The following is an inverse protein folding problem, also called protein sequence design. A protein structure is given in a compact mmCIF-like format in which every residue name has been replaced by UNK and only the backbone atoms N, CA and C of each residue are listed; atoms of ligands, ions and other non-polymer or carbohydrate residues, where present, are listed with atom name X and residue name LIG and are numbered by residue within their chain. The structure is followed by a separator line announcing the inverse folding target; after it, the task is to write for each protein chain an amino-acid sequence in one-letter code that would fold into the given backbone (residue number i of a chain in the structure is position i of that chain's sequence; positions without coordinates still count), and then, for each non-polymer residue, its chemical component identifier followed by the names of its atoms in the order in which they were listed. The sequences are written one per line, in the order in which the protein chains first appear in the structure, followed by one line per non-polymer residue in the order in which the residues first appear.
data_IF_926774288408
#
_entry.id   IF_926774288408
#
_cell.length_a   1.000
_cell.length_b   1.000
_cell.length_c   1.000
_cell.angle_alpha   90.00
_cell.angle_beta   90.00
_cell.angle_gamma   90.00
#
_symmetry.space_group_name_H-M   'P 1'
#
loop_
_entity.id
_entity.type
_entity.pdbx_description
1 polymer ?
#
# COMPACT_ATOMS: atom_id res chain seq x y z
N UNK A 1 -54.01 -34.53 -18.21
CA UNK A 1 -53.18 -33.93 -18.79
C UNK A 1 -51.85 -34.29 -18.89
N UNK A 2 -51.54 -34.35 -19.85
CA UNK A 2 -50.15 -34.93 -20.40
C UNK A 2 -48.87 -34.87 -19.58
N UNK A 3 -48.31 -35.69 -19.63
CA UNK A 3 -46.73 -35.83 -19.22
C UNK A 3 -45.59 -35.41 -20.47
N UNK A 4 -45.45 -34.16 -19.51
CA UNK A 4 -44.49 -33.03 -19.94
C UNK A 4 -43.12 -34.27 -20.01
N UNK A 5 -42.68 -34.60 -21.14
CA UNK A 5 -41.22 -35.02 -21.37
C UNK A 5 -40.27 -33.99 -21.09
N UNK A 6 -39.66 -34.25 -19.16
CA UNK A 6 -38.99 -33.27 -19.25
C UNK A 6 -37.43 -33.19 -19.77
N UNK A 7 -37.42 -32.64 -20.72
CA UNK A 7 -36.04 -32.81 -21.46
C UNK A 7 -34.75 -32.88 -20.94
N UNK A 8 -34.05 -33.91 -21.43
CA UNK A 8 -32.45 -34.49 -20.49
C UNK A 8 -31.61 -33.89 -21.42
N UNK A 9 -30.47 -33.57 -20.98
CA UNK A 9 -29.24 -32.91 -21.54
C UNK A 9 -27.96 -33.34 -21.02
N UNK A 10 -27.12 -34.03 -22.08
CA UNK A 10 -25.72 -34.59 -21.71
C UNK A 10 -25.17 -33.42 -21.24
N UNK A 11 -24.03 -33.71 -20.54
CA UNK A 11 -22.68 -32.78 -20.25
C UNK A 11 -22.16 -31.53 -21.22
N UNK A 12 -22.29 -32.27 -22.14
CA UNK A 12 -21.97 -31.18 -23.27
C UNK A 12 -23.15 -30.07 -24.24
N UNK A 13 -24.36 -31.09 -24.53
CA UNK A 13 -25.64 -30.02 -24.45
C UNK A 13 -25.60 -29.02 -23.49
N UNK A 14 -25.72 -28.99 -22.27
CA UNK A 14 -26.13 -28.66 -20.80
C UNK A 14 -24.80 -27.48 -20.69
N UNK A 15 -23.85 -27.91 -21.11
CA UNK A 15 -22.75 -27.35 -21.16
C UNK A 15 -22.31 -25.74 -22.48
N UNK A 16 -23.01 -26.36 -23.73
CA UNK A 16 -23.65 -25.49 -24.94
C UNK A 16 -24.26 -24.58 -24.44
N UNK A 17 -25.45 -24.75 -24.12
CA UNK A 17 -26.44 -24.25 -23.69
C UNK A 17 -26.17 -22.92 -22.71
N UNK A 18 -25.49 -22.91 -22.00
CA UNK A 18 -25.36 -22.23 -20.81
C UNK A 18 -23.91 -21.18 -20.78
N UNK A 19 -23.00 -21.98 -22.04
CA UNK A 19 -21.98 -21.34 -22.71
C UNK A 19 -20.63 -21.25 -21.73
N UNK A 20 -20.56 -22.77 -20.82
CA UNK A 20 -19.34 -23.13 -20.16
C UNK A 20 -18.59 -24.09 -20.60
N UNK A 21 -17.74 -24.51 -20.18
CA UNK A 21 -16.62 -25.93 -20.34
C UNK A 21 -17.98 -27.11 -19.44
N UNK A 22 -17.58 -27.91 -20.41
CA UNK A 22 -18.10 -29.49 -19.76
C UNK A 22 -17.28 -29.62 -18.41
N UNK A 23 -16.28 -29.09 -18.54
CA UNK A 23 -14.77 -29.23 -17.28
C UNK A 23 -15.25 -28.61 -16.19
N UNK A 24 -16.36 -27.83 -16.22
CA UNK A 24 -17.15 -26.76 -14.81
C UNK A 24 -18.10 -27.79 -14.39
N UNK A 25 -18.84 -27.99 -15.68
CA UNK A 25 -19.67 -28.85 -14.89
C UNK A 25 -19.36 -30.33 -14.11
N UNK A 26 -18.03 -30.97 -14.73
CA UNK A 26 -17.72 -32.26 -14.27
C UNK A 26 -17.08 -31.41 -12.52
N UNK A 27 -16.40 -30.21 -12.73
CA UNK A 27 -15.96 -29.62 -11.04
C UNK A 27 -17.07 -29.18 -10.13
N UNK A 28 -18.09 -28.54 -10.50
CA UNK A 28 -19.29 -28.69 -10.03
C UNK A 28 -19.84 -29.65 -9.31
N UNK A 29 -20.04 -30.76 -9.80
CA UNK A 29 -20.43 -32.06 -9.62
C UNK A 29 -19.73 -32.80 -8.14
N UNK A 30 -17.96 -32.27 -8.82
CA UNK A 30 -16.99 -33.11 -7.91
C UNK A 30 -17.06 -32.59 -6.75
N UNK A 31 -17.30 -31.14 -6.61
CA UNK A 31 -17.54 -30.25 -5.38
C UNK A 31 -18.84 -30.11 -4.48
N UNK A 32 -20.47 -31.38 -5.13
CA UNK A 32 -21.63 -31.44 -5.07
C UNK A 32 -22.09 -30.07 -4.89
N UNK A 33 -21.50 -28.73 -5.60
CA UNK A 33 -22.42 -27.61 -5.68
C UNK A 33 -23.81 -28.17 -6.81
N UNK A 34 -23.53 -28.58 -8.15
CA UNK A 34 -24.51 -29.00 -8.86
C UNK A 34 -23.77 -30.48 -9.60
N UNK A 35 -25.29 -31.14 -8.93
CA UNK A 35 -24.86 -32.63 -9.71
C UNK A 35 -25.71 -33.08 -10.54
N UNK A 36 -25.66 -34.16 -11.56
CA UNK A 36 -26.39 -34.43 -12.41
C UNK A 36 -27.99 -34.85 -12.18
N UNK A 37 -28.86 -35.04 -12.07
CA UNK A 37 -30.16 -35.87 -11.98
C UNK A 37 -29.87 -37.28 -12.36
N UNK A 38 -29.47 -37.94 -13.22
CA UNK A 38 -29.08 -39.12 -13.52
C UNK A 38 -27.55 -39.31 -14.14
N UNK A 39 -26.90 -40.03 -14.39
CA UNK A 39 -26.18 -40.55 -15.35
C UNK A 39 -26.73 -42.12 -15.91
N UNK A 40 -26.38 -41.75 -17.30
CA UNK A 40 -26.97 -42.50 -18.52
C UNK A 40 -26.33 -44.53 -18.37
N UNK A 41 -27.61 -44.89 -18.27
CA UNK A 41 -27.11 -46.43 -17.36
C UNK A 41 -26.22 -47.15 -19.14
N UNK A 42 -25.86 -46.45 -20.18
CA UNK A 42 -25.45 -47.50 -21.12
C UNK A 42 -24.11 -46.57 -21.46
N UNK A 43 -23.95 -45.62 -20.94
CA UNK A 43 -22.11 -45.15 -21.29
C UNK A 43 -21.72 -44.63 -20.05
N UNK A 44 -22.21 -44.13 -19.05
CA UNK A 44 -21.86 -43.17 -17.64
C UNK A 44 -21.98 -41.58 -17.73
N UNK A 45 -22.46 -41.42 -18.80
CA UNK A 45 -22.19 -40.02 -19.08
C UNK A 45 -23.25 -39.32 -18.15
N UNK A 46 -22.90 -38.01 -17.75
CA UNK A 46 -23.85 -37.41 -16.76
C UNK A 46 -24.74 -36.63 -17.52
N UNK A 47 -26.21 -36.73 -16.99
CA UNK A 47 -27.37 -36.23 -17.52
C UNK A 47 -28.45 -35.22 -16.74
N UNK A 48 -28.53 -33.99 -17.24
CA UNK A 48 -28.87 -32.68 -16.47
C UNK A 48 -30.24 -33.01 -17.34
N UNK A 49 -31.42 -32.00 -16.13
CA UNK A 49 -32.93 -31.88 -16.57
C UNK A 49 -33.28 -30.50 -16.71
N UNK A 50 -34.12 -30.57 -17.50
CA UNK A 50 -34.47 -28.85 -18.20
C UNK A 50 -34.79 -28.08 -16.83
N UNK A 51 -35.15 -28.86 -15.80
CA UNK A 51 -35.25 -27.67 -14.46
C UNK A 51 -34.08 -27.55 -14.15
N UNK A 52 -33.09 -27.88 -13.83
CA UNK A 52 -32.12 -27.97 -13.56
C UNK A 52 -30.94 -26.93 -14.23
N UNK A 53 -31.49 -26.27 -15.85
CA UNK A 53 -31.32 -25.05 -16.04
C UNK A 53 -31.28 -23.81 -15.85
N UNK A 54 -32.04 -23.85 -14.52
CA UNK A 54 -32.38 -22.37 -14.07
C UNK A 54 -31.57 -22.54 -12.45
N UNK A 55 -31.25 -23.60 -12.35
CA UNK A 55 -30.07 -23.73 -11.21
C UNK A 55 -28.65 -23.50 -11.75
N UNK A 56 -28.39 -24.13 -12.76
CA UNK A 56 -27.05 -23.73 -13.35
C UNK A 56 -26.72 -21.98 -13.78
N UNK A 57 -28.18 -21.48 -14.36
CA UNK A 57 -27.89 -20.57 -14.54
C UNK A 57 -27.57 -19.29 -13.07
N UNK A 58 -28.14 -19.23 -12.47
CA UNK A 58 -28.23 -18.88 -11.44
C UNK A 58 -26.98 -18.96 -10.77
N UNK A 59 -25.98 -19.96 -10.61
CA UNK A 59 -24.70 -20.70 -10.09
C UNK A 59 -23.86 -19.64 -10.84
N UNK A 60 -24.14 -19.88 -11.86
CA UNK A 60 -23.49 -18.63 -13.28
C UNK A 60 -23.52 -17.45 -12.84
N UNK A 61 -24.48 -16.74 -12.50
CA UNK A 61 -25.01 -15.18 -12.02
C UNK A 61 -24.00 -14.93 -10.86
N UNK A 62 -24.59 -15.89 -9.61
CA UNK A 62 -23.66 -15.67 -8.42
C UNK A 62 -22.07 -15.71 -9.17
N UNK A 63 -22.01 -16.57 -9.71
CA UNK A 63 -20.34 -16.57 -9.49
C UNK A 63 -19.96 -15.17 -10.44
N UNK A 64 -20.88 -14.70 -11.56
CA UNK A 64 -19.91 -13.95 -11.94
C UNK A 64 -19.72 -12.24 -11.42
N UNK A 65 -21.07 -12.16 -10.12
CA UNK A 65 -20.99 -11.51 -9.07
C UNK A 65 -19.64 -11.44 -7.73
N UNK A 66 -18.51 -12.33 -8.24
CA UNK A 66 -17.78 -12.95 -7.28
C UNK A 66 -17.96 -13.51 -6.35
N UNK A 67 -19.25 -14.18 -6.37
CA UNK A 67 -19.65 -15.20 -4.98
C UNK A 67 -18.59 -16.20 -4.99
N UNK A 68 -17.95 -16.75 -3.93
CA UNK A 68 -17.46 -17.78 -3.80
C UNK A 68 -18.44 -18.90 -3.83
N UNK A 69 -17.79 -20.32 -4.77
CA UNK A 69 -18.81 -21.69 -4.91
C UNK A 69 -19.36 -22.45 -3.17
N UNK A 70 -18.93 -22.19 -2.31
CA UNK A 70 -19.21 -22.79 -0.87
C UNK A 70 -20.70 -21.87 -0.54
N UNK A 71 -20.50 -20.72 -1.34
CA UNK A 71 -21.47 -19.82 -0.38
C UNK A 71 -22.65 -19.58 -1.89
N UNK A 72 -21.86 -19.92 -2.96
CA UNK A 72 -23.17 -20.52 -3.75
C UNK A 72 -23.98 -21.66 -3.61
N UNK A 73 -23.49 -22.64 -2.98
CA UNK A 73 -24.20 -24.01 -2.61
C UNK A 73 -25.02 -23.86 -1.50
N UNK A 74 -25.17 -22.78 -0.44
CA UNK A 74 -25.48 -22.85 0.61
C UNK A 74 -27.08 -21.74 -0.13
N UNK A 75 -27.33 -21.16 -1.27
CA UNK A 75 -28.13 -20.37 -1.16
C UNK A 75 -29.16 -21.59 -2.22
N UNK A 76 -28.57 -22.61 -2.83
CA UNK A 76 -29.11 -23.25 -4.10
C UNK A 76 -30.05 -24.04 -3.47
N UNK A 77 -29.55 -24.20 -2.40
CA UNK A 77 -30.23 -25.90 -1.51
C UNK A 77 -32.09 -25.33 -1.04
N UNK A 78 -31.65 -24.68 -0.61
CA UNK A 78 -33.12 -23.93 -0.31
C UNK A 78 -33.71 -22.58 -0.68
N UNK A 79 -32.92 -21.88 -1.26
CA UNK A 79 -33.57 -20.52 -2.32
C UNK A 79 -33.85 -19.82 -1.71
N UNK A 80 -34.19 -19.33 -0.30
CA UNK A 80 -33.97 -18.84 0.70
C UNK A 80 -34.21 -17.54 0.55
N UNK A 81 -35.04 -16.82 0.42
CA UNK A 81 -34.95 -15.17 0.06
C UNK A 81 -34.28 -14.61 0.92
N UNK A 82 -34.23 -14.91 2.16
CA UNK A 82 -33.71 -14.21 3.57
C UNK A 82 -32.42 -14.54 3.62
N UNK A 83 -31.58 -15.88 3.37
CA UNK A 83 -30.41 -16.65 3.10
C UNK A 83 -29.93 -15.50 2.03
N UNK A 84 -30.37 -15.69 0.71
CA UNK A 84 -30.06 -14.54 -0.68
C UNK A 84 -29.37 -13.46 0.14
N UNK A 85 -30.41 -12.79 0.50
CA UNK A 85 -30.31 -11.46 0.65
C UNK A 85 -29.06 -10.94 1.83
N UNK A 86 -29.16 -11.83 2.83
CA UNK A 86 -28.24 -12.02 3.80
C UNK A 86 -26.52 -11.70 3.69
N UNK A 87 -26.40 -13.02 2.17
CA UNK A 87 -25.44 -13.49 1.73
C UNK A 87 -24.96 -11.91 0.74
N UNK A 88 -25.80 -11.62 -0.36
CA UNK A 88 -25.57 -10.53 -1.16
C UNK A 88 -25.15 -9.05 -1.02
N UNK A 89 -25.86 -8.68 1.15
CA UNK A 89 -25.14 -7.92 1.76
C UNK A 89 -23.52 -7.80 2.00
N UNK A 90 -23.58 -9.40 2.47
CA UNK A 90 -22.21 -9.39 3.05
C UNK A 90 -21.42 -9.40 2.09
N UNK A 91 -21.58 -9.66 0.35
CA UNK A 91 -20.49 -9.20 -0.38
C UNK A 91 -20.77 -7.82 -0.78
N UNK A 92 -21.42 -7.15 -0.76
CA UNK A 92 -21.55 -5.85 -1.37
C UNK A 92 -20.52 -5.19 0.51
N UNK A 93 -20.46 -5.53 1.46
CA UNK A 93 -19.66 -5.16 2.74
C UNK A 93 -17.89 -5.25 1.94
N UNK A 94 -17.60 -6.69 1.21
CA UNK A 94 -16.68 -6.94 0.75
C UNK A 94 -16.12 -6.50 -0.28
N UNK A 95 -17.31 -6.16 -1.20
CA UNK A 95 -16.43 -5.33 -2.68
C UNK A 95 -16.32 -3.98 -2.01
N UNK A 96 -17.40 -3.33 -1.49
CA UNK A 96 -16.53 -1.96 -0.68
C UNK A 96 -15.31 -1.75 -0.25
N UNK A 97 -14.79 -3.23 0.71
CA UNK A 97 -13.64 -2.82 1.29
C UNK A 97 -12.64 -3.47 -0.03
N UNK A 98 -13.18 -3.63 -0.52
CA UNK A 98 -11.98 -4.10 -1.92
C UNK A 98 -11.91 -2.74 -3.02
N UNK A 99 -12.85 -2.09 -3.20
CA UNK A 99 -12.89 -0.87 -4.09
C UNK A 99 -11.80 -0.01 -2.76
N UNK A 100 -11.92 0.02 -1.88
CA UNK A 100 -11.20 1.20 -0.69
C UNK A 100 -9.97 0.93 -0.85
N UNK A 101 -9.60 -0.58 -0.48
CA UNK A 101 -8.31 -1.01 -0.66
C UNK A 101 -7.39 -0.36 -2.23
N UNK A 102 -7.52 -0.81 -3.13
CA UNK A 102 -7.79 -0.54 -4.71
C UNK A 102 -7.46 0.96 -5.17
N UNK A 103 -8.44 1.49 -4.67
CA UNK A 103 -8.57 3.08 -4.76
C UNK A 103 -7.19 3.51 -3.64
N UNK A 104 -6.90 3.30 -2.70
CA UNK A 104 -5.52 3.33 -1.36
C UNK A 104 -4.24 3.05 -2.08
N UNK A 105 -4.13 1.98 -2.71
CA UNK A 105 -3.44 1.38 -3.53
C UNK A 105 -3.18 2.25 -4.96
N UNK A 106 -3.96 3.17 -5.30
CA UNK A 106 -3.76 3.80 -6.95
C UNK A 106 -3.53 4.77 -6.22
N UNK A 107 -3.66 5.56 -5.12
CA UNK A 107 -3.22 7.45 -4.54
C UNK A 107 -1.89 6.60 -4.47
N UNK A 108 -1.42 5.53 -3.90
CA UNK A 108 0.28 4.97 -3.53
C UNK A 108 1.07 5.07 -4.36
N UNK A 109 0.47 4.57 -5.92
CA UNK A 109 1.19 4.82 -7.31
C UNK A 109 1.17 6.22 -7.87
N UNK A 110 0.76 6.57 -7.74
CA UNK A 110 0.50 8.48 -8.16
C UNK A 110 1.46 8.85 -7.34
N UNK A 111 1.01 8.57 -6.07
CA UNK A 111 2.55 9.71 -5.30
C UNK A 111 3.92 8.84 -5.74
N UNK A 112 4.16 7.94 -5.65
CA UNK A 112 5.57 7.24 -5.72
C UNK A 112 5.66 7.55 -7.55
N UNK A 113 4.55 7.95 -8.81
CA UNK A 113 4.86 8.20 -9.39
C UNK A 113 4.97 9.97 -9.72
N UNK A 114 4.70 10.57 -9.08
CA UNK A 114 5.00 12.50 -8.97
C UNK A 114 6.69 12.31 -8.19
N UNK A 115 6.75 11.38 -7.36
CA UNK A 115 8.36 11.51 -6.32
C UNK A 115 9.15 11.11 -7.85
N UNK A 116 8.95 10.48 -8.54
CA UNK A 116 9.85 9.81 -9.64
C UNK A 116 10.66 10.86 -10.48
N UNK A 117 8.97 11.43 -10.85
CA UNK A 117 8.94 12.01 -12.10
C UNK A 117 9.94 13.55 -11.97
N UNK A 118 9.52 13.67 -10.77
CA UNK A 118 9.92 15.47 -10.37
C UNK A 118 11.48 15.17 -9.54
N UNK A 119 11.95 14.16 -9.38
CA UNK A 119 13.18 13.65 -9.36
C UNK A 119 14.28 13.81 -10.96
N UNK A 120 13.24 12.88 -11.72
CA UNK A 120 13.88 12.98 -13.17
C UNK A 120 14.31 14.82 -13.63
N UNK A 121 13.36 15.62 -13.23
CA UNK A 121 13.10 16.84 -13.68
C UNK A 121 14.45 17.63 -12.97
N UNK A 122 14.59 16.90 -11.80
CA UNK A 122 15.93 17.58 -11.42
C UNK A 122 17.15 16.99 -11.94
N UNK A 123 17.84 16.23 -12.00
CA UNK A 123 18.38 15.62 -13.18
C UNK A 123 18.24 15.94 -14.50
N UNK A 124 17.63 16.50 -15.01
CA UNK A 124 17.40 17.22 -16.38
C UNK A 124 17.77 18.50 -16.21
N UNK A 125 18.02 19.23 -15.49
CA UNK A 125 18.52 20.63 -15.02
C UNK A 125 20.18 20.32 -14.76
N UNK A 126 20.49 21.54 -15.72
CA UNK A 126 21.98 22.10 -15.79
C UNK A 126 22.39 21.92 -14.46
N UNK A 127 23.87 21.45 -14.28
CA UNK A 127 24.21 21.21 -13.39
C UNK A 127 25.15 22.95 -12.88
N UNK A 128 24.88 23.74 -13.62
CA UNK A 128 25.29 25.11 -13.62
C UNK A 128 24.88 26.15 -12.00
N UNK A 129 23.83 25.34 -11.47
CA UNK A 129 23.63 26.45 -10.17
C UNK A 129 24.07 25.74 -9.02
N UNK A 130 25.54 26.00 -8.60
CA UNK A 130 26.18 25.10 -7.42
C UNK A 130 25.69 25.26 -6.52
N UNK A 131 24.53 26.10 -5.88
CA UNK A 131 24.25 26.49 -4.93
C UNK A 131 22.85 25.89 -3.91
N UNK A 132 22.56 24.70 -3.37
CA UNK A 132 21.04 24.52 -2.69
C UNK A 132 20.50 25.67 -2.79
N UNK A 133 19.08 25.41 -3.31
CA UNK A 133 18.12 26.68 -3.45
C UNK A 133 17.32 26.50 -1.90
N UNK A 134 17.81 26.83 -0.85
CA UNK A 134 17.28 26.73 -0.07
C UNK A 134 15.82 27.94 0.68
N UNK A 135 14.69 27.26 0.73
CA UNK A 135 13.36 27.70 0.88
C UNK A 135 13.15 27.78 2.88
N UNK A 136 12.10 28.68 3.54
CA UNK A 136 11.37 28.82 4.61
C UNK A 136 9.99 27.84 3.93
N UNK A 137 9.84 26.57 5.07
CA UNK A 137 8.42 25.64 4.23
C UNK A 137 7.61 25.74 6.03
N UNK A 138 6.14 25.79 5.76
CA UNK A 138 5.54 25.15 6.82
C UNK A 138 5.08 23.15 6.25
N UNK A 139 5.90 23.37 7.62
CA UNK A 139 5.76 21.77 7.51
C UNK A 139 3.78 21.43 8.12
N UNK A 140 3.10 20.84 7.17
CA UNK A 140 1.87 20.66 7.86
C UNK A 140 2.43 19.39 8.79
N UNK A 141 0.89 19.22 9.57
CA UNK A 141 1.24 18.15 10.83
C UNK A 141 0.08 17.24 10.00
N UNK A 142 0.85 15.99 10.45
CA UNK A 142 0.19 14.53 9.66
C UNK A 142 0.62 13.60 10.36
N UNK A 143 -0.41 12.47 10.51
CA UNK A 143 0.46 11.34 11.03
C UNK A 143 0.99 10.63 11.00
N UNK A 144 1.85 9.85 11.67
CA UNK A 144 2.97 9.35 11.06
C UNK A 144 2.93 7.85 12.01
N UNK A 145 3.07 6.92 10.81
CA UNK A 145 3.87 5.19 11.76
C UNK A 145 4.92 5.44 12.42
N UNK A 146 5.92 5.34 13.64
CA UNK A 146 7.33 5.94 13.76
C UNK A 146 7.60 4.52 14.66
N UNK A 147 9.29 4.32 14.03
CA UNK A 147 10.27 3.73 14.87
C UNK A 147 11.58 4.25 15.92
N UNK A 148 11.41 4.17 16.93
CA UNK A 148 12.93 4.90 17.52
C UNK A 148 13.17 4.30 18.55
N UNK A 149 14.61 4.16 18.97
CA UNK A 149 15.22 3.05 19.93
C UNK A 149 16.19 4.57 20.16
N UNK A 150 16.14 5.19 21.53
CA UNK A 150 16.83 6.08 21.81
C UNK A 150 17.78 5.57 22.43
N UNK A 151 19.31 5.24 21.35
CA UNK A 151 20.42 4.43 21.52
C UNK A 151 21.28 5.17 20.15
N UNK A 152 22.74 5.07 20.63
CA UNK A 152 23.43 5.25 19.54
C UNK A 152 23.39 4.68 18.55
N UNK A 153 23.13 4.12 17.26
CA UNK A 153 22.64 3.16 16.05
C UNK A 153 23.73 3.75 15.04
N UNK A 154 24.07 2.78 14.08
CA UNK A 154 24.72 3.13 12.61
C UNK A 154 23.35 3.34 11.96
N UNK A 155 23.05 4.31 11.65
CA UNK A 155 22.24 5.19 10.91
C UNK A 155 22.27 4.27 9.46
N UNK A 156 23.40 4.19 9.00
CA UNK A 156 23.45 3.19 7.81
C UNK A 156 22.86 1.93 7.31
N UNK A 157 23.25 1.56 8.25
CA UNK A 157 22.71 0.14 8.73
C UNK A 157 21.35 -0.17 9.04
N UNK A 158 20.91 0.73 10.05
CA UNK A 158 19.79 0.07 10.70
C UNK A 158 18.66 1.24 10.37
N UNK A 159 18.70 2.10 9.07
CA UNK A 159 16.99 2.83 8.95
C UNK A 159 16.54 1.79 8.07
N UNK A 160 16.94 0.65 7.28
CA UNK A 160 16.42 -0.07 6.58
C UNK A 160 15.50 -1.38 7.56
N UNK A 161 16.10 -1.71 8.73
CA UNK A 161 15.55 -2.42 9.34
C UNK A 161 14.45 -2.08 10.48
N UNK A 162 14.45 -0.61 11.09
CA UNK A 162 13.31 0.11 11.21
C UNK A 162 12.33 0.30 10.23
N UNK A 163 12.74 0.18 8.92
CA UNK A 163 11.58 0.57 7.48
C UNK A 163 11.01 -0.99 7.75
N UNK A 164 11.38 -1.83 7.56
CA UNK A 164 10.85 -3.53 7.86
C UNK A 164 10.02 -3.47 8.71
N UNK A 165 10.40 -3.13 9.98
CA UNK A 165 9.60 -2.93 11.42
C UNK A 165 8.61 -2.37 10.46
N UNK A 166 8.48 -1.20 10.39
CA UNK A 166 6.88 0.13 10.12
C UNK A 166 5.82 -0.94 9.00
N UNK A 167 6.98 -1.73 7.92
CA UNK A 167 6.68 -2.25 7.39
C UNK A 167 5.10 -3.56 7.62
N UNK A 168 6.03 -3.99 8.63
CA UNK A 168 4.99 -4.99 9.51
C UNK A 168 3.88 -4.78 9.93
N UNK A 169 4.19 -3.64 10.68
CA UNK A 169 3.06 -2.68 11.46
C UNK A 169 1.97 -1.89 10.77
N UNK A 170 2.34 -1.70 9.38
CA UNK A 170 1.45 -1.25 8.26
C UNK A 170 0.73 -2.70 8.48
N UNK A 171 1.03 -3.63 7.94
CA UNK A 171 0.34 -5.09 7.27
C UNK A 171 -0.73 -5.12 8.45
N UNK A 172 -0.08 -5.46 9.85
CA UNK A 172 -0.75 -5.94 11.14
C UNK A 172 -1.99 -5.24 11.32
N UNK A 173 -1.98 -3.32 11.17
CA UNK A 173 -2.96 -2.86 11.07
C UNK A 173 -3.56 -1.89 10.50
N UNK A 174 -3.77 -2.75 9.11
CA UNK A 174 -3.90 -2.42 8.15
C UNK A 174 -3.78 -0.52 7.25
N UNK A 175 -2.77 -0.42 7.82
CA UNK A 175 -2.63 1.54 7.24
C UNK A 175 -2.54 1.46 6.17
N UNK A 176 -2.23 2.57 5.97
CA UNK A 176 -2.35 3.06 3.87
C UNK A 176 -1.22 4.16 4.21
N UNK A 177 0.04 3.93 3.31
CA UNK A 177 1.37 4.53 3.55
C UNK A 177 1.31 5.59 2.83
N UNK A 178 1.61 7.08 2.66
CA UNK A 178 1.13 8.12 2.04
C UNK A 178 2.43 9.29 2.20
N UNK A 179 3.49 8.61 1.09
CA UNK A 179 4.87 9.40 1.42
C UNK A 179 6.16 8.61 1.05
N UNK A 180 7.21 9.45 1.46
CA UNK A 180 8.51 8.90 1.49
C UNK A 180 8.82 8.62 2.99
N UNK A 181 10.01 7.70 2.71
CA UNK A 181 10.70 7.62 4.11
C UNK A 181 10.84 8.60 4.96
N UNK A 182 10.60 8.81 6.02
CA UNK A 182 11.37 10.12 6.77
C UNK A 182 12.30 9.57 7.61
N UNK A 183 13.39 10.09 7.61
CA UNK A 183 14.55 9.97 8.76
C UNK A 183 14.49 11.16 9.78
N UNK A 184 14.26 10.83 11.10
CA UNK A 184 14.28 12.11 12.16
C UNK A 184 15.54 12.15 13.03
N UNK A 185 16.17 13.18 12.70
CA UNK A 185 17.70 13.13 13.68
C UNK A 185 17.43 13.68 15.11
N UNK A 186 17.26 13.23 16.04
CA UNK A 186 16.97 14.22 17.32
C UNK A 186 18.63 14.38 17.99
N UNK A 187 19.33 14.01 17.56
CA UNK A 187 20.71 14.70 17.88
C UNK A 187 20.96 16.11 17.02
N UNK A 188 21.97 16.82 17.65
CA UNK A 188 22.11 17.94 16.60
C UNK A 188 22.81 17.38 15.06
N UNK A 189 22.50 17.95 14.23
CA UNK A 189 22.71 17.38 12.63
C UNK A 189 24.20 17.44 12.49
N UNK A 190 25.51 17.74 12.91
CA UNK A 190 26.37 18.08 13.14
C UNK A 190 27.12 16.60 13.01
N UNK A 191 26.98 16.14 14.35
CA UNK A 191 26.96 14.47 14.88
C UNK A 191 26.90 13.09 13.39
N UNK A 192 25.66 13.44 12.38
CA UNK A 192 25.49 12.95 11.36
C UNK A 192 27.31 13.15 10.42
N UNK A 193 27.99 13.90 10.55
CA UNK A 193 29.33 14.40 9.30
C UNK A 193 30.60 14.25 10.19
N UNK A 194 30.55 14.37 11.51
CA UNK A 194 31.86 14.63 12.40
C UNK A 194 32.43 12.71 12.49
N UNK A 195 32.38 11.86 11.62
CA UNK A 195 32.15 10.54 12.25
C UNK A 195 33.91 10.27 12.19
N UNK A 196 34.56 11.03 11.22
CA UNK A 196 35.80 11.07 10.85
C UNK A 196 36.52 9.39 9.57
N UNK A 197 35.20 9.23 9.06
CA UNK A 197 35.29 7.85 8.44
C UNK A 197 35.17 6.74 8.90
N UNK A 198 34.23 7.04 10.19
CA UNK A 198 33.72 5.95 10.71
C UNK A 198 31.85 5.63 10.90
N UNK A 199 31.44 4.64 11.12
CA UNK A 199 30.07 4.70 11.70
C UNK A 199 29.25 5.89 12.23
N UNK A 200 27.97 5.90 11.14
CA UNK A 200 27.50 7.16 11.39
C UNK A 200 26.61 6.78 12.64
N UNK A 201 26.80 7.30 14.24
CA UNK A 201 26.48 7.18 15.25
C UNK A 201 25.17 8.46 15.64
N UNK A 202 24.02 8.23 15.75
CA UNK A 202 23.50 8.57 16.92
C UNK A 202 21.54 8.40 16.98
N UNK A 203 21.18 9.05 17.28
CA UNK A 203 19.27 8.80 17.86
C UNK A 203 18.63 9.20 16.67
N UNK A 204 18.16 8.15 15.81
CA UNK A 204 17.32 7.89 14.69
C UNK A 204 15.91 7.24 15.11
N UNK A 205 15.30 8.75 14.58
CA UNK A 205 13.47 7.83 14.25
C UNK A 205 13.43 7.69 12.81
N UNK A 206 12.58 6.75 12.50
CA UNK A 206 11.93 6.42 11.38
C UNK A 206 10.97 6.67 11.08
N UNK A 207 10.09 7.45 10.56
CA UNK A 207 8.68 7.06 9.94
C UNK A 207 8.24 7.38 9.16
N UNK A 208 7.06 6.88 8.53
CA UNK A 208 5.92 7.23 6.98
C UNK A 208 5.07 7.66 7.84
N UNK A 209 4.36 8.70 6.37
CA UNK A 209 2.94 9.09 6.81
C UNK A 209 1.85 7.78 6.58
N UNK A 210 0.77 8.02 7.46
CA UNK A 210 -0.04 7.23 6.87
C UNK A 210 -1.49 7.81 7.08
N UNK A 211 -2.77 7.69 5.71
CA UNK A 211 -3.86 8.36 5.73
C UNK A 211 -4.91 7.68 6.62
N UNK A 212 -4.65 6.75 7.56
CA UNK A 212 -5.65 6.48 8.52
C UNK A 212 -5.23 5.84 10.12
N UNK A 213 -5.76 5.94 10.90
CA UNK A 213 -5.04 5.84 12.12
C UNK A 213 -5.69 4.18 12.28
N UNK A 214 -5.45 3.09 13.72
CA UNK A 214 -5.84 2.16 14.36
C UNK A 214 -5.93 2.67 15.67
N UNK A 215 -6.86 1.92 16.84
CA UNK A 215 -6.71 2.59 17.72
C UNK A 215 -5.61 1.40 18.90
N UNK A 216 -5.76 0.76 18.27
CA UNK A 216 -4.30 -0.39 19.13
C UNK A 216 -3.25 -0.09 18.42
N UNK A 217 -2.74 0.81 17.26
CA UNK A 217 -1.53 1.02 17.35
C UNK A 217 -1.19 1.90 17.76
N UNK A 218 0.03 1.86 18.73
CA UNK A 218 0.47 2.37 19.75
C UNK A 218 2.11 3.30 19.11
N UNK A 219 2.07 3.08 17.84
CA UNK A 219 3.20 3.83 17.12
C UNK A 219 2.80 4.31 16.03
N UNK A 220 1.20 5.30 16.52
CA UNK A 220 1.10 6.50 16.03
C UNK A 220 0.91 7.95 16.53
N UNK A 221 1.40 8.78 15.82
CA UNK A 221 1.48 10.19 16.55
C UNK A 221 1.37 11.29 14.95
N UNK A 222 1.49 12.25 15.65
CA UNK A 222 1.05 13.74 14.93
C UNK A 222 2.51 13.97 14.51
N UNK A 223 3.18 14.70 13.28
CA UNK A 223 4.31 14.92 13.06
C UNK A 223 4.25 16.26 12.31
N UNK A 224 5.00 17.24 12.13
CA UNK A 224 4.74 18.39 11.74
C UNK A 224 4.11 19.34 12.24
N UNK A 225 3.45 20.55 12.02
CA UNK A 225 2.98 21.81 12.72
C UNK A 225 3.73 22.76 12.80
N UNK A 226 5.06 22.57 12.19
CA UNK A 226 6.05 23.65 12.43
C UNK A 226 6.44 24.14 11.27
N UNK A 227 7.64 24.96 11.28
CA UNK A 227 8.03 25.80 9.79
C UNK A 227 9.66 25.25 9.88
N UNK A 228 10.23 25.00 9.01
CA UNK A 228 11.86 24.57 8.69
C UNK A 228 12.23 25.53 7.56
N UNK A 229 13.55 25.44 7.60
CA UNK A 229 14.62 25.61 6.21
C UNK A 229 14.34 24.43 5.61
N UNK A 230 14.64 24.27 4.61
CA UNK A 230 14.56 23.05 3.80
C UNK A 230 15.73 23.73 2.56
N UNK A 231 16.08 22.42 1.98
CA UNK A 231 16.50 22.14 0.20
C UNK A 231 16.30 20.90 -0.14
N UNK A 232 16.53 20.51 -1.19
CA UNK A 232 16.64 19.20 -1.91
C UNK A 232 17.63 19.06 -2.61
N UNK A 233 18.38 18.14 -2.64
CA UNK A 233 19.64 17.41 -2.95
C UNK A 233 19.73 16.01 -3.88
N UNK A 234 20.14 16.27 -5.00
CA UNK A 234 19.95 14.93 -6.00
C UNK A 234 21.91 14.45 -6.05
N UNK A 235 22.05 13.53 -5.47
CA UNK A 235 23.31 12.63 -5.03
C UNK A 235 22.98 11.59 -3.76
N UNK A 236 24.40 11.49 -3.54
CA UNK A 236 24.66 10.68 -1.87
C UNK A 236 24.42 11.57 -0.84
N UNK A 237 23.72 10.79 0.11
CA UNK A 237 23.39 11.62 1.38
C UNK A 237 24.49 12.18 2.08
N UNK A 238 25.94 11.54 2.03
CA UNK A 238 27.44 11.52 2.53
C UNK A 238 27.71 12.86 2.00
N UNK A 239 26.84 13.38 1.18
CA UNK A 239 27.32 14.84 -0.07
C UNK A 239 26.74 16.05 0.73
N UNK A 240 25.30 15.64 1.72
CA UNK A 240 24.75 16.60 2.29
C UNK A 240 25.38 17.69 3.42
N UNK A 241 26.74 17.38 4.05
CA UNK A 241 27.22 18.51 4.88
C UNK A 241 27.39 19.75 4.53
N UNK A 242 27.63 19.93 3.65
CA UNK A 242 28.12 21.54 3.10
C UNK A 242 26.64 22.17 3.07
N UNK A 243 25.25 21.33 2.25
CA UNK A 243 24.40 22.09 2.38
C UNK A 243 23.26 22.16 3.76
N UNK A 244 23.54 21.32 4.90
CA UNK A 244 23.60 21.18 6.22
C UNK A 244 23.65 22.79 6.27
N UNK A 245 25.13 23.10 6.48
CA UNK A 245 25.93 24.34 7.11
C UNK A 245 25.27 25.59 6.43
N UNK A 246 25.31 25.76 4.91
CA UNK A 246 24.57 26.75 3.91
C UNK A 246 23.32 27.29 4.56
N UNK A 247 22.12 25.92 5.02
CA UNK A 247 21.08 26.08 5.22
C UNK A 247 21.08 27.14 6.55
N UNK A 248 21.63 26.50 7.23
CA UNK A 248 21.73 26.93 9.07
C UNK A 248 22.35 28.65 8.77
N UNK A 249 23.28 29.03 8.32
CA UNK A 249 23.72 30.32 8.18
C UNK A 249 22.61 30.89 7.44
N UNK A 250 22.16 30.72 6.21
CA UNK A 250 21.10 31.19 5.82
C UNK A 250 19.85 31.88 6.87
N UNK A 251 19.34 30.68 7.03
CA UNK A 251 18.01 30.78 8.11
C UNK A 251 18.85 31.79 9.27
N UNK A 252 19.83 31.51 9.72
CA UNK A 252 20.63 32.60 10.30
C UNK A 252 20.56 34.28 10.24
N UNK A 253 20.93 33.84 9.38
CA UNK A 253 21.21 35.35 8.33
C UNK A 253 19.57 36.22 8.38
N UNK A 254 18.67 35.35 8.53
CA UNK A 254 17.03 35.86 8.14
C UNK A 254 16.72 36.23 9.97
N UNK A 255 17.71 35.78 10.80
CA UNK A 255 17.01 36.26 12.31
C UNK A 255 16.37 34.94 12.75
N UNK A 256 16.40 33.68 12.12
CA UNK A 256 15.83 32.68 12.73
C UNK A 256 16.84 31.62 13.36
N UNK A 257 16.33 31.04 14.62
CA UNK A 257 17.14 29.85 15.27
C UNK A 257 17.31 29.00 15.12
N UNK A 258 17.81 28.23 14.44
CA UNK A 258 17.59 26.42 14.09
C UNK A 258 17.84 25.31 15.12
N UNK A 259 17.01 24.75 15.39
CA UNK A 259 16.41 23.56 16.54
C UNK A 259 17.98 22.86 16.69
N UNK A 260 18.50 22.67 15.73
CA UNK A 260 19.81 21.43 15.47
C UNK A 260 19.25 20.28 15.04
N UNK A 261 17.72 19.68 15.52
CA UNK A 261 17.29 18.46 15.07
C UNK A 261 17.20 18.10 14.07
N UNK A 262 16.87 17.62 13.02
CA UNK A 262 16.93 17.92 11.57
C UNK A 262 15.88 16.65 11.11
N UNK A 263 15.70 16.59 10.25
CA UNK A 263 14.93 15.47 9.45
C UNK A 263 15.18 15.48 7.76
N UNK A 264 14.75 14.36 7.27
CA UNK A 264 15.47 13.74 5.99
C UNK A 264 13.86 13.47 5.45
N UNK A 265 13.71 13.50 4.49
CA UNK A 265 12.67 12.87 3.76
C UNK A 265 13.32 11.96 2.20
N UNK A 266 13.52 10.69 2.04
CA UNK A 266 13.92 9.88 1.23
C UNK A 266 12.87 9.89 -0.41
N UNK A 267 13.02 11.06 -0.57
CA UNK A 267 11.73 11.68 -1.90
C UNK A 267 12.20 10.06 -2.92
N UNK A 268 13.28 9.80 -3.45
CA UNK A 268 13.91 8.83 -4.20
C UNK A 268 15.41 8.57 -3.63
N UNK A 269 15.24 7.04 -2.54
CA UNK A 269 15.88 6.31 -1.95
C UNK A 269 16.63 5.29 -2.87
N UNK A 270 17.50 4.44 -1.71
CA UNK A 270 18.26 2.97 -2.14
C UNK A 270 16.65 1.87 -2.49
N UNK A 271 15.40 2.10 -1.81
CA UNK A 271 15.06 1.77 -1.91
C UNK A 271 13.61 1.40 -3.87
N UNK A 272 13.95 2.49 -4.22
CA UNK A 272 13.56 2.89 -5.31
C UNK A 272 14.35 2.61 -6.81
N UNK A 273 15.98 3.33 -6.13
CA UNK A 273 16.97 2.84 -7.51
C UNK A 273 18.17 2.71 -6.85
N UNK A 274 18.96 1.48 -7.40
CA UNK A 274 20.50 0.98 -7.28
C UNK A 274 21.40 2.37 -7.82
N UNK A 275 21.18 3.60 -8.48
CA UNK A 275 22.04 4.36 -9.05
C UNK A 275 22.00 5.91 -7.81
N UNK A 276 23.06 6.07 -7.06
CA UNK A 276 23.39 7.06 -6.00
C UNK A 276 23.32 7.67 -6.74
N UNK A 277 23.48 8.64 -7.80
CA UNK A 277 23.79 9.80 -8.31
C UNK A 277 22.00 10.22 -8.82
N UNK A 278 21.06 9.39 -8.76
CA UNK A 278 19.96 9.59 -8.77
C UNK A 278 18.98 10.17 -7.38
N UNK A 279 19.95 9.42 -6.30
CA UNK A 279 19.13 9.63 -4.96
C UNK A 279 18.62 11.23 -4.69
N UNK A 280 17.72 11.26 -4.03
CA UNK A 280 16.44 12.56 -3.77
C UNK A 280 16.20 12.85 -2.68
N UNK A 281 17.01 13.51 -2.20
CA UNK A 281 16.45 13.58 -0.12
C UNK A 281 16.52 15.54 -0.25
N UNK A 282 15.07 15.12 0.25
CA UNK A 282 14.67 16.83 1.13
C UNK A 282 15.04 16.95 2.72
N UNK A 283 15.87 17.57 2.82
CA UNK A 283 15.89 18.38 4.10
C UNK A 283 15.31 19.26 4.39
N UNK A 284 15.30 18.93 6.29
CA UNK A 284 14.53 19.78 7.22
C UNK A 284 15.43 20.23 8.16
N UNK A 285 15.17 21.41 8.46
CA UNK A 285 15.72 22.32 9.84
C UNK A 285 15.30 23.19 10.35
N UNK A 286 14.19 22.29 11.28
CA UNK A 286 13.37 23.07 11.81
C UNK A 286 13.44 24.49 12.31
N UNK A 287 13.04 25.89 12.34
CA UNK A 287 13.34 26.62 13.13
C UNK A 287 12.56 27.14 14.28
N UNK A 288 13.36 27.34 15.27
CA UNK A 288 12.35 27.34 16.73
C UNK A 288 12.85 25.92 17.52
N UNK A 289 13.56 26.17 18.66
CA UNK A 289 13.59 24.15 19.68
C UNK A 289 12.10 23.76 19.39
N UNK A 290 11.92 22.86 19.04
CA UNK A 290 10.98 21.93 19.19
C UNK A 290 11.25 20.44 19.23
N UNK A 291 10.35 20.21 20.75
CA UNK A 291 10.00 18.58 21.02
C UNK A 291 9.97 17.93 19.63
N UNK A 292 10.64 17.51 18.96
CA UNK A 292 10.17 16.58 17.85
C UNK A 292 10.17 14.90 17.43
#
# INVERSE_FOLDING_TARGET
MSKESNKIYTVGQMAKLCRISPELLRYLDKQNIFRPVARNPKNNYRCYSEEQLQDLLLIMELRRLGLAYSTISELIDDRDLSAAKSVLEKNLINMRREINLMQNKYHQVVDLLIRVSSSMNLTNRSVSDSDPQIKIEYVPERLVLYTRYPRDIDIELNYIQHYIELLKLVDQFELTCTGPITLVYHDHFSRMFNAGGKEIMGDLEVNISVANSNSECKQLRKFGGFTAATFTYLGHYRELEDGYYKMKEWAESLGHEVSGVSFQELVVGRTITSNEKNFVTKVFLPLEMIAI
#
